data_IF_972431957658
#
_entry.id   IF_972431957658
#
_cell.length_a   1.000
_cell.length_b   1.000
_cell.length_c   1.000
_cell.angle_alpha   90.00
_cell.angle_beta   90.00
_cell.angle_gamma   90.00
#
_symmetry.space_group_name_H-M   'P 1'
#
loop_
_entity.id
_entity.type
_entity.pdbx_description
1 polymer ?
#
# COMPACT_ATOMS: atom_id res chain seq x y z
N UNK A 1 -21.17 -22.64 2.55
CA UNK A 1 -21.03 -20.69 2.76
C UNK A 1 -21.95 -20.30 3.85
N UNK A 2 -22.40 -21.19 4.56
CA UNK A 2 -23.02 -21.11 6.08
C UNK A 2 -22.12 -21.70 7.28
N UNK A 3 -20.85 -21.62 7.65
CA UNK A 3 -19.67 -21.99 8.32
C UNK A 3 -19.61 -20.73 9.40
N UNK A 4 -20.30 -20.51 10.20
CA UNK A 4 -19.88 -19.10 10.96
C UNK A 4 -18.20 -18.60 11.41
N UNK A 5 -17.39 -19.73 11.16
CA UNK A 5 -16.26 -19.18 11.01
C UNK A 5 -15.63 -18.56 9.81
N UNK A 6 -16.21 -19.02 8.87
CA UNK A 6 -16.03 -18.47 7.50
C UNK A 6 -16.65 -16.90 7.37
N UNK A 7 -18.27 -16.93 7.82
CA UNK A 7 -18.72 -15.58 8.31
C UNK A 7 -17.74 -14.74 8.95
N UNK A 8 -17.15 -15.11 10.02
CA UNK A 8 -16.89 -14.28 10.84
C UNK A 8 -15.39 -13.86 9.96
N UNK A 9 -14.36 -14.19 9.22
CA UNK A 9 -13.16 -14.19 8.87
C UNK A 9 -13.42 -13.32 7.19
N UNK A 10 -14.56 -14.03 6.80
CA UNK A 10 -15.11 -12.72 5.50
C UNK A 10 -15.53 -11.71 5.55
N UNK A 11 -16.36 -11.57 6.61
CA UNK A 11 -17.15 -10.12 6.86
C UNK A 11 -16.47 -8.85 7.57
N UNK A 12 -15.01 -9.54 7.33
CA UNK A 12 -13.94 -8.38 8.41
C UNK A 12 -14.02 -8.47 9.79
N UNK A 13 -15.07 -8.80 10.71
CA UNK A 13 -15.34 -8.91 11.69
C UNK A 13 -14.09 -9.07 12.55
N UNK A 14 -13.59 -10.37 12.39
CA UNK A 14 -12.36 -10.98 13.41
C UNK A 14 -11.69 -12.17 12.22
N UNK A 15 -10.14 -12.29 12.43
CA UNK A 15 -10.38 -13.45 11.58
C UNK A 15 -9.43 -13.07 10.36
N UNK A 16 -8.36 -14.35 9.87
CA UNK A 16 -7.90 -13.59 8.65
C UNK A 16 -7.43 -14.87 8.43
N UNK A 17 -7.72 -15.14 6.98
CA UNK A 17 -7.38 -16.36 6.38
C UNK A 17 -5.99 -17.38 6.45
N UNK A 18 -5.43 -17.02 6.80
CA UNK A 18 -4.28 -17.31 7.70
C UNK A 18 -4.28 -18.28 8.54
N UNK A 19 -4.88 -17.66 9.44
CA UNK A 19 -5.72 -17.83 10.83
C UNK A 19 -6.77 -19.29 10.40
N UNK A 20 -7.36 -19.06 9.76
CA UNK A 20 -8.42 -20.22 9.07
C UNK A 20 -7.45 -21.22 8.72
N UNK A 21 -6.39 -21.33 7.89
CA UNK A 21 -5.56 -22.33 7.27
C UNK A 21 -4.93 -22.88 8.45
N UNK A 22 -4.63 -22.62 9.80
CA UNK A 22 -3.64 -22.93 10.94
C UNK A 22 -5.18 -23.53 11.33
N UNK A 23 -6.23 -23.57 11.55
CA UNK A 23 -7.20 -24.00 12.75
C UNK A 23 -7.71 -25.11 12.03
N UNK A 24 -7.67 -25.60 10.33
CA UNK A 24 -8.28 -26.44 9.32
C UNK A 24 -7.41 -27.29 8.50
N UNK A 25 -6.68 -26.43 7.77
CA UNK A 25 -5.29 -26.97 7.17
C UNK A 25 -4.20 -27.41 7.45
N UNK A 26 -3.16 -26.74 7.40
CA UNK A 26 -1.88 -27.03 8.31
C UNK A 26 -1.55 -25.94 8.98
N UNK A 27 -0.50 -26.33 9.99
CA UNK A 27 -0.07 -24.78 10.44
C UNK A 27 1.22 -24.09 9.93
N UNK A 28 1.78 -25.61 8.95
CA UNK A 28 3.17 -24.63 8.31
C UNK A 28 4.29 -24.72 8.87
N UNK A 29 5.44 -23.94 8.36
CA UNK A 29 6.57 -23.56 8.39
C UNK A 29 6.24 -22.68 9.55
N UNK A 30 7.82 -22.74 10.74
CA UNK A 30 8.06 -21.97 11.48
C UNK A 30 9.59 -21.23 11.44
N UNK A 31 9.39 -20.17 12.47
CA UNK A 31 11.07 -19.28 12.36
C UNK A 31 11.63 -19.96 13.78
N UNK A 32 12.78 -20.10 13.33
CA UNK A 32 13.71 -19.75 14.71
C UNK A 32 13.95 -18.98 15.58
N UNK A 33 14.71 -18.52 16.55
CA UNK A 33 14.91 -17.41 17.35
C UNK A 33 15.12 -16.78 16.92
N UNK A 34 16.45 -17.05 15.89
CA UNK A 34 17.27 -16.36 14.64
C UNK A 34 16.62 -15.78 13.17
N UNK A 35 15.24 -16.15 13.25
CA UNK A 35 14.74 -15.89 12.27
C UNK A 35 14.35 -16.39 10.89
N UNK A 36 15.26 -17.77 10.99
CA UNK A 36 15.54 -18.92 9.97
C UNK A 36 14.60 -19.35 9.83
N UNK A 37 14.15 -19.82 8.53
CA UNK A 37 12.77 -20.94 8.46
C UNK A 37 13.34 -22.33 8.84
N UNK A 38 12.61 -22.99 9.56
CA UNK A 38 12.68 -24.18 10.25
C UNK A 38 12.15 -25.10 9.17
N UNK A 39 13.19 -25.76 8.42
CA UNK A 39 12.80 -27.06 7.23
C UNK A 39 11.72 -27.96 7.68
N UNK A 40 11.62 -28.05 8.92
CA UNK A 40 10.37 -29.51 9.21
C UNK A 40 8.94 -28.29 9.64
N UNK A 41 8.25 -28.52 8.98
CA UNK A 41 6.87 -28.37 8.70
C UNK A 41 6.01 -29.01 9.66
N UNK A 42 5.37 -27.99 10.68
CA UNK A 42 4.27 -28.65 11.41
C UNK A 42 2.87 -28.87 10.60
N UNK A 43 2.81 -30.15 9.71
CA UNK A 43 1.57 -30.94 9.00
C UNK A 43 0.34 -30.56 9.44
N UNK A 44 -0.05 -30.92 11.07
CA UNK A 44 -1.19 -30.92 11.52
C UNK A 44 -1.76 -29.57 12.19
N UNK A 45 -2.69 -29.34 11.83
CA UNK A 45 -3.53 -28.81 11.91
C UNK A 45 -4.02 -28.37 13.62
N UNK A 46 -4.82 -27.09 14.15
CA UNK A 46 -5.25 -26.56 15.62
C UNK A 46 -6.50 -27.76 15.81
N UNK A 47 -7.06 -28.37 14.90
CA UNK A 47 -8.49 -29.12 14.97
C UNK A 47 -7.90 -30.45 15.34
N UNK A 48 -6.85 -31.22 15.12
CA UNK A 48 -6.63 -32.25 14.70
C UNK A 48 -5.46 -32.66 16.13
N UNK A 49 -5.10 -31.41 16.54
CA UNK A 49 -4.25 -31.38 17.64
C UNK A 49 -2.75 -31.13 17.36
N UNK A 50 -1.16 -30.96 18.29
CA UNK A 50 -0.33 -30.69 17.45
C UNK A 50 0.50 -31.96 18.30
N UNK A 51 1.48 -32.84 17.62
CA UNK A 51 2.65 -33.54 18.23
C UNK A 51 3.38 -32.96 19.55
N UNK A 52 3.85 -33.35 20.60
CA UNK A 52 4.97 -32.80 21.50
C UNK A 52 6.14 -32.15 20.45
N UNK A 53 6.71 -32.18 19.71
CA UNK A 53 7.64 -32.17 18.51
C UNK A 53 6.89 -30.72 17.78
N UNK A 54 6.24 -30.91 17.40
CA UNK A 54 5.66 -29.80 16.99
C UNK A 54 4.99 -28.52 17.58
N UNK A 55 4.54 -29.10 18.66
CA UNK A 55 4.18 -27.96 20.07
C UNK A 55 5.69 -27.28 20.06
N UNK A 56 6.34 -28.12 20.20
CA UNK A 56 8.15 -27.17 20.87
C UNK A 56 8.47 -26.45 19.54
N UNK A 57 8.37 -26.44 18.55
CA UNK A 57 9.20 -26.13 17.51
C UNK A 57 7.67 -24.60 17.12
N UNK A 58 6.73 -24.93 17.42
CA UNK A 58 5.86 -23.74 17.36
C UNK A 58 6.06 -22.51 18.56
N UNK A 59 6.93 -23.26 19.85
CA UNK A 59 7.15 -22.40 20.69
C UNK A 59 7.99 -21.18 20.70
N UNK A 60 8.62 -21.55 20.05
CA UNK A 60 10.33 -20.65 19.20
C UNK A 60 9.88 -19.66 18.79
N UNK A 61 8.99 -19.92 17.80
CA UNK A 61 8.67 -18.50 16.75
C UNK A 61 7.38 -17.94 17.91
N UNK A 62 6.91 -18.66 18.91
CA UNK A 62 6.33 -17.75 19.45
C UNK A 62 6.30 -16.76 20.51
N UNK A 63 7.69 -17.34 20.92
CA UNK A 63 8.45 -16.82 22.41
C UNK A 63 9.26 -15.55 21.79
N UNK A 64 9.55 -15.69 20.35
CA UNK A 64 10.54 -14.60 19.95
C UNK A 64 9.05 -13.74 19.26
N UNK A 65 8.63 -13.84 19.14
CA UNK A 65 7.34 -12.75 18.62
C UNK A 65 7.18 -12.34 19.95
N UNK A 66 6.69 -12.67 21.33
CA UNK A 66 6.13 -12.41 22.69
C UNK A 66 7.40 -11.34 22.49
N UNK A 67 8.81 -11.78 22.58
CA UNK A 67 9.72 -11.07 23.09
C UNK A 67 10.00 -9.49 22.40
N UNK A 68 9.93 -10.01 21.46
CA UNK A 68 9.98 -8.70 20.14
C UNK A 68 8.89 -7.79 20.26
N UNK A 69 8.01 -7.93 20.32
CA UNK A 69 6.69 -7.91 20.74
C UNK A 69 7.34 -6.65 22.11
N UNK A 70 7.36 -7.10 23.20
CA UNK A 70 7.51 -6.29 24.40
C UNK A 70 8.62 -5.21 24.38
N UNK A 71 10.20 -5.90 23.71
CA UNK A 71 11.64 -5.10 23.25
C UNK A 71 10.91 -4.19 22.33
N UNK A 72 10.73 -3.88 21.02
CA UNK A 72 9.99 -3.12 20.36
C UNK A 72 9.52 -2.22 20.50
N UNK A 73 8.33 -2.19 20.90
CA UNK A 73 7.38 -1.60 21.52
C UNK A 73 8.03 -0.16 22.62
N UNK A 74 8.91 -0.46 23.36
CA UNK A 74 9.56 0.56 23.98
C UNK A 74 10.56 1.67 22.77
N UNK A 75 11.19 0.94 21.90
CA UNK A 75 12.02 1.48 20.91
C UNK A 75 10.99 2.52 19.87
N UNK A 76 9.67 2.25 19.49
CA UNK A 76 8.38 3.01 18.73
C UNK A 76 8.25 3.53 19.76
N UNK A 77 8.31 3.35 21.09
CA UNK A 77 7.35 4.72 22.03
C UNK A 77 8.59 5.52 22.19
N UNK A 78 9.87 5.36 22.28
CA UNK A 78 11.12 6.24 22.35
C UNK A 78 11.09 7.18 20.97
N UNK A 79 10.96 6.40 19.88
CA UNK A 79 11.05 7.02 18.89
C UNK A 79 9.57 8.33 18.67
N UNK A 80 8.61 7.75 19.20
CA UNK A 80 7.34 9.31 19.46
C UNK A 80 7.41 10.36 20.28
N UNK A 81 8.56 10.02 21.39
CA UNK A 81 8.76 10.78 22.24
C UNK A 81 9.86 11.66 21.35
N UNK A 82 10.86 11.36 20.82
CA UNK A 82 12.20 11.89 20.39
C UNK A 82 11.14 13.13 19.16
N UNK A 83 10.17 12.26 18.57
CA UNK A 83 9.75 12.78 17.51
C UNK A 83 9.29 14.29 18.01
N UNK A 84 7.99 13.91 18.79
CA UNK A 84 7.19 15.35 19.70
C UNK A 84 8.20 16.25 20.38
N UNK A 85 9.14 15.58 20.89
CA UNK A 85 9.97 16.34 21.67
C UNK A 85 10.86 17.80 20.23
N UNK A 86 10.94 17.08 18.94
CA UNK A 86 11.38 17.95 17.96
C UNK A 86 10.74 18.53 17.36
N UNK A 87 9.12 18.31 16.86
CA UNK A 87 7.87 18.82 16.51
C UNK A 87 6.95 19.75 17.41
N UNK A 88 7.42 19.68 18.55
CA UNK A 88 6.53 20.13 20.00
C UNK A 88 5.85 21.95 19.60
N UNK A 89 7.11 22.32 19.15
CA UNK A 89 6.90 23.83 18.62
C UNK A 89 6.31 24.55 17.19
N UNK A 90 6.33 23.43 16.63
CA UNK A 90 5.65 23.81 15.45
C UNK A 90 4.31 23.99 15.41
N UNK A 91 3.48 25.61 15.27
CA UNK A 91 2.47 25.79 15.50
C UNK A 91 1.87 26.58 14.52
N UNK A 92 0.66 26.78 14.07
CA UNK A 92 0.27 27.65 12.66
C UNK A 92 0.22 29.17 13.54
N UNK A 93 1.19 29.96 12.83
CA UNK A 93 1.21 31.12 13.29
C UNK A 93 0.43 32.51 12.65
N UNK A 94 0.64 31.77 11.18
CA UNK A 94 0.29 33.20 10.23
C UNK A 94 -1.18 32.60 9.02
N UNK A 95 -1.72 33.33 8.45
CA UNK A 95 -2.38 33.03 7.40
C UNK A 95 -1.38 32.91 6.38
N UNK A 96 -1.03 33.59 5.52
CA UNK A 96 0.36 33.42 4.33
C UNK A 96 1.47 34.13 5.08
N UNK A 97 2.35 32.79 4.70
CA UNK A 97 4.08 33.49 4.31
C UNK A 97 4.42 34.28 3.42
N UNK A 98 3.77 34.33 2.57
CA UNK A 98 3.69 35.27 0.98
C UNK A 98 4.93 34.46 0.18
N UNK A 99 5.10 33.14 0.16
CA UNK A 99 5.97 32.26 -0.51
C UNK A 99 5.30 32.41 -1.96
N UNK A 100 5.78 32.57 -2.96
CA UNK A 100 5.84 31.81 -4.31
C UNK A 100 6.22 30.78 -4.39
N UNK A 101 7.15 30.15 -3.92
CA UNK A 101 7.61 28.59 -3.76
C UNK A 101 6.54 27.42 -3.83
N UNK A 102 6.23 26.66 -4.86
CA UNK A 102 5.48 25.23 -4.87
C UNK A 102 6.00 24.22 -4.98
N UNK A 103 5.63 22.97 -4.86
CA UNK A 103 5.97 21.50 -5.46
C UNK A 103 4.96 21.63 -6.24
N UNK A 104 5.40 20.95 -7.46
CA UNK A 104 4.67 20.35 -9.17
C UNK A 104 4.17 19.16 -8.43
N UNK A 105 3.16 18.58 -8.35
CA UNK A 105 2.96 16.70 -8.70
C UNK A 105 1.91 17.14 -10.12
N UNK A 106 2.58 15.84 -10.54
CA UNK A 106 1.95 15.67 -11.89
C UNK A 106 0.82 13.71 -11.91
N UNK A 107 0.78 14.03 -12.82
CA UNK A 107 -0.17 12.20 -13.00
C UNK A 107 0.78 12.12 -13.76
N UNK A 108 1.00 12.67 -14.54
CA UNK A 108 2.03 11.68 -16.08
C UNK A 108 3.41 10.84 -15.81
N UNK A 109 3.92 10.90 -14.71
CA UNK A 109 5.36 10.12 -14.12
C UNK A 109 4.58 8.71 -14.35
N UNK A 110 4.55 7.69 -15.06
CA UNK A 110 3.92 6.41 -15.15
C UNK A 110 4.34 5.80 -14.13
N UNK A 111 4.01 6.12 -13.20
CA UNK A 111 4.22 4.71 -12.10
C UNK A 111 3.58 5.04 -10.55
N UNK A 112 2.57 6.17 -10.76
CA UNK A 112 1.25 7.15 -9.76
C UNK A 112 0.12 6.39 -10.01
N UNK A 113 -0.37 5.76 -9.63
CA UNK A 113 -1.99 5.56 -9.58
C UNK A 113 -2.74 6.69 -9.40
N UNK A 114 -3.13 6.76 -10.04
CA UNK A 114 -4.74 7.97 -9.80
C UNK A 114 -5.19 8.20 -8.66
N UNK A 115 -5.11 6.95 -7.70
CA UNK A 115 -5.71 7.11 -6.04
C UNK A 115 -5.19 7.84 -5.33
N UNK A 116 -3.39 7.41 -5.50
CA UNK A 116 -2.30 8.57 -5.25
C UNK A 116 -2.18 9.76 -4.94
N UNK A 117 -2.63 10.20 -6.39
CA UNK A 117 -2.43 11.53 -7.18
C UNK A 117 -3.98 12.44 -6.39
N UNK A 118 -4.83 11.78 -6.52
CA UNK A 118 -5.81 12.34 -5.89
C UNK A 118 -5.56 13.19 -4.00
N UNK A 119 -5.45 11.35 -3.55
CA UNK A 119 -5.09 11.75 -1.84
C UNK A 119 -3.71 12.60 -1.56
N UNK A 120 -3.21 13.01 -2.48
CA UNK A 120 -1.58 14.00 -2.23
C UNK A 120 -2.49 15.74 -2.22
N UNK A 121 -3.24 15.49 -3.17
CA UNK A 121 -3.74 17.14 -3.57
C UNK A 121 -5.25 17.51 -2.50
N UNK A 122 -6.00 16.00 -2.08
CA UNK A 122 -7.14 16.60 -1.13
C UNK A 122 -6.65 17.21 -0.07
N UNK A 123 -7.12 18.45 -0.10
CA UNK A 123 -7.01 19.36 1.22
C UNK A 123 -5.44 20.49 1.40
N UNK A 124 -4.94 19.79 -0.05
CA UNK A 124 -4.03 20.77 0.06
C UNK A 124 -4.36 22.31 -0.58
N UNK A 125 -3.35 23.51 -1.07
CA UNK A 125 -3.66 24.92 -1.28
C UNK A 125 -3.26 24.75 -2.68
N UNK A 126 -3.28 25.59 -3.61
CA UNK A 126 -2.64 25.85 -4.95
C UNK A 126 -1.87 27.09 -5.04
N UNK A 127 -0.41 26.88 -5.19
CA UNK A 127 0.74 27.73 -5.35
C UNK A 127 0.41 28.95 -6.72
N UNK A 128 -0.12 28.64 -7.65
CA UNK A 128 -0.75 28.91 -8.95
C UNK A 128 -1.68 29.10 -9.43
N UNK A 129 -2.03 29.95 -10.39
CA UNK A 129 -3.43 29.97 -10.79
C UNK A 129 -3.39 28.81 -12.20
N UNK A 130 -4.48 28.28 -11.97
CA UNK A 130 -4.64 27.21 -13.04
C UNK A 130 -5.82 27.52 -14.38
N UNK A 131 -5.14 28.24 -15.15
CA UNK A 131 -6.00 28.37 -16.72
C UNK A 131 -6.40 27.18 -17.31
N UNK A 132 -7.64 27.00 -18.44
CA UNK A 132 -7.89 26.38 -18.85
C UNK A 132 -7.94 27.39 -20.71
N UNK A 133 -7.04 27.08 -21.15
CA UNK A 133 -7.14 28.06 -22.65
C UNK A 133 -7.03 30.04 -21.62
N UNK A 134 -8.33 30.25 -22.16
CA UNK A 134 -8.42 31.99 -21.53
C UNK A 134 -9.48 31.78 -20.60
N UNK A 135 -9.75 31.13 -19.70
CA UNK A 135 -10.71 30.57 -18.72
C UNK A 135 -9.64 29.92 -17.59
N UNK A 136 -9.42 30.62 -16.41
CA UNK A 136 -9.39 30.41 -15.38
C UNK A 136 -10.52 29.60 -14.40
N UNK A 137 -9.83 28.18 -13.88
CA UNK A 137 -10.55 27.44 -13.28
C UNK A 137 -10.67 27.71 -12.05
N UNK A 138 -9.00 28.06 -11.51
CA UNK A 138 -8.97 27.89 -9.54
C UNK A 138 -7.94 29.38 -9.49
N UNK A 139 -8.11 29.34 -8.50
CA UNK A 139 -7.25 30.68 -8.14
C UNK A 139 -5.84 30.56 -7.34
N UNK A 140 -5.16 31.15 -7.65
CA UNK A 140 -3.41 30.63 -6.14
C UNK A 140 -4.44 30.98 -4.94
N UNK A 141 -3.78 30.60 -3.98
CA UNK A 141 -4.37 30.19 -2.39
C UNK A 141 -5.77 29.61 -2.55
N UNK A 142 -6.80 29.25 -3.42
CA UNK A 142 -7.42 28.06 -3.24
C UNK A 142 -7.74 27.14 -2.62
N UNK A 143 -7.90 26.49 -1.83
CA UNK A 143 -7.99 25.03 -1.26
C UNK A 143 -8.83 23.56 -2.60
N UNK A 144 -7.87 22.99 -2.53
CA UNK A 144 -8.08 22.03 -3.69
C UNK A 144 -9.51 20.65 -2.81
N UNK A 145 -10.82 21.34 -2.90
CA UNK A 145 -11.62 20.40 -3.14
C UNK A 145 -12.11 18.86 -3.70
N UNK A 146 -12.78 18.13 -3.49
CA UNK A 146 -12.99 17.22 -3.96
C UNK A 146 -13.86 17.79 -5.91
N UNK A 147 -14.35 18.50 -5.65
CA UNK A 147 -15.16 18.83 -7.06
C UNK A 147 -13.93 19.67 -8.05
N UNK A 148 -13.34 20.52 -7.75
CA UNK A 148 -11.51 20.47 -8.03
C UNK A 148 -10.75 19.66 -8.47
N UNK A 149 -10.66 18.31 -8.19
CA UNK A 149 -9.70 17.42 -7.97
C UNK A 149 -10.51 16.46 -9.31
N UNK A 150 -11.97 16.28 -9.17
CA UNK A 150 -13.07 15.89 -10.40
C UNK A 150 -12.38 16.44 -11.91
N UNK A 151 -12.55 18.17 -11.64
CA UNK A 151 -12.44 18.93 -13.12
C UNK A 151 -10.84 18.31 -13.05
N UNK A 152 -9.96 18.51 -12.49
CA UNK A 152 -8.58 18.49 -13.06
C UNK A 152 -8.35 16.72 -13.50
N UNK A 153 -9.05 16.09 -12.88
CA UNK A 153 -8.92 14.17 -13.67
C UNK A 153 -9.91 15.11 -14.90
N UNK A 154 -11.01 15.09 -15.19
CA UNK A 154 -11.62 15.10 -16.96
C UNK A 154 -10.34 16.31 -17.32
N UNK A 155 -10.16 17.24 -16.98
CA UNK A 155 -9.40 17.67 -17.77
C UNK A 155 -8.34 17.58 -18.26
N UNK A 156 -7.14 16.42 -18.00
CA UNK A 156 -6.07 15.58 -17.71
C UNK A 156 -5.28 17.28 -17.68
N UNK A 157 -5.14 17.76 -16.76
CA UNK A 157 -4.32 18.67 -16.32
C UNK A 157 -2.85 17.97 -16.25
N UNK A 158 -2.00 19.09 -16.66
CA UNK A 158 -0.28 19.18 -16.73
C UNK A 158 0.34 18.61 -15.42
N UNK A 159 0.30 20.00 -14.46
CA UNK A 159 1.24 19.85 -13.33
C UNK A 159 0.73 20.82 -12.71
N UNK A 160 0.40 20.58 -11.57
CA UNK A 160 -0.20 21.25 -10.59
C UNK A 160 0.79 21.65 -9.09
N UNK A 161 0.78 22.99 -9.02
CA UNK A 161 1.61 23.48 -8.37
C UNK A 161 0.83 23.34 -6.75
N UNK A 162 1.31 23.06 -6.04
CA UNK A 162 0.82 22.60 -4.32
C UNK A 162 1.59 24.10 -3.33
N UNK A 163 1.13 24.40 -2.57
CA UNK A 163 1.80 25.09 -1.27
C UNK A 163 2.05 23.76 -0.41
N UNK A 164 3.57 23.73 0.28
CA UNK A 164 3.74 22.63 1.31
C UNK A 164 4.55 23.18 2.42
N UNK A 165 4.83 22.61 3.56
CA UNK A 165 5.34 23.07 4.52
C UNK A 165 6.78 23.44 4.11
N UNK A 166 7.50 22.19 3.05
CA UNK A 166 8.71 22.07 3.01
C UNK A 166 8.96 23.62 2.24
N UNK A 167 8.33 24.23 1.68
CA UNK A 167 8.33 25.30 0.99
C UNK A 167 7.94 26.82 1.89
N UNK A 168 7.43 26.80 3.01
CA UNK A 168 6.91 27.58 4.19
C UNK A 168 8.43 28.47 4.13
N UNK A 169 7.94 29.91 4.02
CA UNK A 169 9.17 31.11 4.67
C UNK A 169 9.86 30.80 5.92
N UNK A 170 9.14 30.61 7.03
CA UNK A 170 9.27 29.91 8.31
C UNK A 170 10.25 28.95 8.99
N UNK A 171 11.17 29.14 9.71
CA UNK A 171 11.84 27.80 9.88
C UNK A 171 10.86 27.18 11.38
N UNK A 172 10.65 28.11 12.13
CA UNK A 172 10.02 27.63 13.67
C UNK A 172 8.52 27.15 13.75
N UNK A 173 7.74 27.95 12.50
CA UNK A 173 6.41 27.87 12.60
C UNK A 173 5.43 27.24 11.18
N UNK A 174 4.86 27.08 10.70
CA UNK A 174 3.82 26.96 9.19
C UNK A 174 2.75 27.93 9.39
N UNK A 175 2.72 28.58 8.03
CA UNK A 175 1.03 28.75 7.43
C UNK A 175 0.26 28.17 7.40
N UNK A 176 -0.59 28.56 7.38
CA UNK A 176 -2.63 28.40 7.52
C UNK A 176 -2.31 27.44 5.67
N UNK A 177 -2.30 28.64 4.82
CA UNK A 177 -2.26 28.19 3.40
C UNK A 177 -0.67 27.58 3.30
N UNK A 178 0.30 26.92 3.75
CA UNK A 178 1.03 26.06 3.86
C UNK A 178 1.33 24.56 3.99
N UNK A 179 0.04 24.65 5.03
CA UNK A 179 -0.59 23.02 5.35
C UNK A 179 -1.67 22.73 5.09
N UNK A 180 -2.34 23.87 5.26
CA UNK A 180 -4.15 23.66 4.00
C UNK A 180 -5.12 23.35 5.05
N UNK A 181 -5.80 21.67 4.78
CA UNK A 181 -6.60 21.57 5.80
C UNK A 181 -6.26 20.80 6.34
N UNK A 182 -7.42 20.42 7.67
CA UNK A 182 -7.25 20.00 8.76
C UNK A 182 -7.98 18.88 8.36
N UNK A 183 -7.23 17.46 9.29
CA UNK A 183 -8.14 16.01 8.74
C UNK A 183 -9.04 15.72 9.80
N UNK A 184 -8.72 16.42 10.49
CA UNK A 184 -10.66 16.41 11.30
C UNK A 184 -11.68 17.59 11.56
N UNK A 185 -11.68 18.63 10.65
CA UNK A 185 -12.59 19.60 11.14
C UNK A 185 -13.16 19.57 9.48
N UNK A 186 -12.30 18.80 8.63
CA UNK A 186 -12.33 19.48 7.18
C UNK A 186 -12.47 20.89 6.81
N UNK A 187 -11.97 21.57 7.73
CA UNK A 187 -12.11 22.95 6.79
C UNK A 187 -10.70 23.56 6.98
N UNK A 188 -10.00 24.52 6.34
CA UNK A 188 -8.68 25.14 6.37
C UNK A 188 -8.05 24.86 7.99
N UNK A 189 -6.72 24.62 8.31
CA UNK A 189 -6.38 24.63 10.11
C UNK A 189 -6.54 26.39 10.35
N UNK A 190 -7.01 25.93 11.39
CA UNK A 190 -7.26 27.35 12.54
C UNK A 190 -5.70 27.58 13.22
N UNK A 191 -6.03 29.36 13.41
CA UNK A 191 -4.24 29.59 13.95
C UNK A 191 -4.33 29.59 15.06
N UNK A 192 -3.32 28.91 15.79
CA UNK A 192 -2.95 28.39 17.23
C UNK A 192 -2.94 27.01 17.28
N UNK A 193 -3.30 26.10 16.20
CA UNK A 193 -3.16 24.61 15.84
C UNK A 193 -1.66 24.17 16.26
N UNK A 194 -1.36 22.69 17.29
CA UNK A 194 -0.07 22.39 17.50
C UNK A 194 0.05 21.25 16.05
N UNK A 195 0.05 21.89 14.80
CA UNK A 195 0.42 20.84 14.30
C UNK A 195 1.68 20.02 13.96
N UNK A 196 2.83 20.58 14.93
CA UNK A 196 3.77 19.42 14.72
C UNK A 196 3.03 18.01 15.75
N UNK A 197 2.50 18.59 17.70
CA UNK A 197 2.28 17.38 17.67
C UNK A 197 1.54 16.44 17.57
N UNK A 198 0.45 17.33 16.50
CA UNK A 198 -0.68 16.39 15.91
C UNK A 198 0.30 15.33 14.69
N UNK A 199 1.11 16.27 14.09
CA UNK A 199 1.77 14.65 12.99
C UNK A 199 2.59 14.46 13.84
N UNK A 200 3.40 14.34 14.87
CA UNK A 200 4.42 13.18 16.03
C UNK A 200 3.86 12.27 15.93
N UNK A 201 2.59 12.34 16.88
CA UNK A 201 1.58 11.81 17.27
C UNK A 201 1.13 10.71 15.65
N UNK A 202 0.88 11.44 14.53
CA UNK A 202 -0.23 10.39 13.87
C UNK A 202 0.94 9.25 12.87
N UNK A 203 2.56 9.46 13.42
CA UNK A 203 3.30 8.72 12.72
C UNK A 203 3.74 7.50 13.97
N UNK A 204 3.75 8.55 15.61
CA UNK A 204 4.42 7.50 16.44
C UNK A 204 2.79 6.08 17.00
N UNK A 205 1.87 6.87 16.94
CA UNK A 205 0.87 5.56 17.69
C UNK A 205 0.74 4.49 16.55
N UNK A 206 0.59 4.95 15.22
CA UNK A 206 0.56 3.53 13.96
C UNK A 206 2.05 2.93 14.38
N UNK A 207 2.99 3.81 14.14
CA UNK A 207 4.16 2.66 14.37
C UNK A 207 4.78 1.91 15.69
N UNK A 208 3.88 2.82 16.66
CA UNK A 208 3.70 1.35 17.86
C UNK A 208 3.15 0.15 18.05
N UNK A 209 1.51 0.93 17.25
CA UNK A 209 0.53 -0.18 17.11
C UNK A 209 0.96 -1.55 15.78
N UNK A 210 1.20 -1.16 14.65
CA UNK A 210 2.08 -2.05 13.86
C UNK A 210 3.59 -3.38 14.26
N UNK A 211 4.29 -2.65 15.53
CA UNK A 211 5.16 -3.03 16.08
C UNK A 211 4.67 -4.20 16.94
N UNK A 212 3.54 -3.85 17.54
CA UNK A 212 2.09 -4.43 18.23
C UNK A 212 1.93 -5.46 17.83
N UNK A 213 1.44 -5.40 16.07
CA UNK A 213 0.58 -6.22 15.66
C UNK A 213 1.19 -7.35 14.80
N UNK A 214 2.50 -7.15 14.29
CA UNK A 214 3.47 -7.62 13.39
C UNK A 214 4.07 -8.69 13.92
N UNK A 215 4.65 -8.87 15.36
CA UNK A 215 5.09 -9.96 16.35
C UNK A 215 4.27 -11.38 16.99
N UNK A 216 2.83 -10.74 17.13
CA UNK A 216 2.33 -11.68 17.87
C UNK A 216 1.75 -12.73 16.93
N UNK A 217 1.83 -12.72 15.34
CA UNK A 217 1.51 -14.04 14.55
C UNK A 217 2.13 -15.62 15.09
N UNK A 218 3.43 -15.33 15.94
CA UNK A 218 3.83 -16.20 16.19
C UNK A 218 5.39 -17.19 15.05
N UNK A 219 5.68 -16.17 14.23
CA UNK A 219 6.59 -16.95 13.52
C UNK A 219 6.12 -18.09 12.21
N UNK A 220 4.62 -17.88 12.09
CA UNK A 220 4.12 -18.80 11.23
C UNK A 220 4.35 -17.86 9.65
N UNK A 221 5.15 -18.51 9.11
CA UNK A 221 5.53 -17.91 8.01
C UNK A 221 4.66 -18.62 6.28
N UNK A 222 3.20 -17.70 6.45
CA UNK A 222 2.79 -17.85 5.23
C UNK A 222 3.33 -16.76 4.40
N UNK A 223 3.82 -17.60 3.15
CA UNK A 223 4.66 -17.30 2.15
C UNK A 223 3.67 -16.37 1.23
N UNK A 224 3.86 -15.49 1.07
CA UNK A 224 2.93 -14.28 0.44
C UNK A 224 2.64 -15.16 -0.85
N UNK A 225 1.14 -15.06 -1.68
CA UNK A 225 0.35 -15.46 -2.64
C UNK A 225 0.84 -14.35 -3.98
N UNK A 226 1.82 -15.10 -4.39
CA UNK A 226 2.62 -14.23 -6.09
C UNK A 226 1.03 -13.85 -6.37
N UNK A 227 1.02 -12.49 -7.00
CA UNK A 227 0.02 -12.09 -7.64
C UNK A 227 -0.11 -12.73 -9.09
N UNK A 228 -1.36 -13.44 -9.03
CA UNK A 228 -1.20 -14.24 -10.48
C UNK A 228 -2.17 -13.11 -11.05
N UNK A 229 -1.91 -13.37 -12.62
CA UNK A 229 -2.99 -12.75 -13.91
C UNK A 229 -3.41 -14.26 -13.62
N UNK A 230 -4.87 -13.59 -14.16
CA UNK A 230 -5.68 -14.81 -14.73
C UNK A 230 -6.72 -14.00 -15.87
N UNK A 231 -6.85 -15.09 -16.71
CA UNK A 231 -7.46 -14.62 -17.92
C UNK A 231 -8.94 -14.27 -17.88
N UNK A 232 -9.67 -12.99 -18.21
CA UNK A 232 -11.19 -12.74 -17.82
C UNK A 232 -12.26 -13.51 -17.99
N UNK A 233 -11.66 -14.38 -19.38
CA UNK A 233 -12.65 -14.93 -20.05
C UNK A 233 -11.85 -15.94 -21.28
N UNK A 234 -11.92 -17.00 -21.96
CA UNK A 234 -12.05 -18.04 -22.82
C UNK A 234 -12.19 -17.26 -23.79
N UNK A 235 -10.68 -17.88 -24.76
CA UNK A 235 -9.87 -16.97 -25.87
C UNK A 235 -8.42 -17.37 -25.56
N UNK A 236 -8.18 -16.60 -27.13
CA UNK A 236 -6.63 -17.24 -27.87
C UNK A 236 -5.84 -15.75 -26.90
N UNK A 237 -4.78 -16.31 -26.44
CA UNK A 237 -3.92 -15.07 -25.92
C UNK A 237 -2.56 -14.43 -26.71
N UNK A 238 -2.63 -13.38 -27.08
CA UNK A 238 -1.29 -12.97 -28.16
C UNK A 238 -0.31 -11.90 -27.65
N UNK A 239 1.06 -12.03 -26.74
CA UNK A 239 1.43 -11.07 -26.83
C UNK A 239 2.83 -11.00 -27.73
N UNK A 240 3.31 -9.48 -27.47
CA UNK A 240 4.72 -9.59 -28.76
C UNK A 240 5.66 -10.48 -27.72
N UNK A 241 6.29 -11.79 -28.75
CA UNK A 241 7.44 -12.46 -28.25
C UNK A 241 8.56 -12.07 -28.10
N UNK A 242 9.19 -10.80 -28.68
CA UNK A 242 10.09 -10.21 -28.73
C UNK A 242 10.55 -9.75 -27.84
N UNK A 243 9.53 -9.39 -26.42
CA UNK A 243 9.87 -8.52 -25.04
C UNK A 243 9.78 -9.81 -23.91
N UNK A 244 10.17 -10.89 -24.24
CA UNK A 244 9.95 -11.89 -23.30
C UNK A 244 11.03 -12.90 -23.56
N UNK A 245 11.73 -13.48 -22.98
CA UNK A 245 12.57 -14.10 -22.44
C UNK A 245 12.75 -16.24 -22.11
N UNK A 246 12.89 -16.95 -22.93
CA UNK A 246 12.50 -18.03 -21.86
C UNK A 246 12.98 -18.56 -21.05
N UNK A 247 12.87 -18.91 -19.94
CA UNK A 247 13.33 -18.93 -18.33
C UNK A 247 12.52 -20.32 -17.72
N UNK A 248 13.11 -20.72 -16.25
CA UNK A 248 12.20 -21.54 -15.79
C UNK A 248 11.78 -21.38 -14.66
N UNK A 249 11.13 -21.68 -14.16
CA UNK A 249 10.43 -21.33 -12.81
C UNK A 249 10.98 -22.19 -11.57
N UNK A 250 11.64 -21.67 -10.35
CA UNK A 250 12.11 -22.84 -8.90
C UNK A 250 11.56 -23.91 -8.97
N UNK A 251 10.90 -24.62 -9.69
CA UNK A 251 10.30 -26.27 -9.54
C UNK A 251 10.57 -26.57 -11.11
N UNK A 252 11.04 -26.04 -11.74
CA UNK A 252 12.04 -26.54 -13.31
C UNK A 252 10.63 -26.19 -14.06
N UNK A 253 9.53 -25.73 -14.33
CA UNK A 253 8.80 -25.44 -15.71
C UNK A 253 9.36 -24.43 -16.45
N UNK A 254 8.61 -24.71 -17.83
CA UNK A 254 9.20 -24.05 -18.47
C UNK A 254 8.55 -22.63 -18.70
N UNK A 255 8.78 -21.32 -18.45
CA UNK A 255 8.18 -19.91 -17.80
C UNK A 255 9.11 -18.83 -18.91
N UNK A 256 8.28 -17.80 -19.44
CA UNK A 256 8.76 -16.97 -19.72
C UNK A 256 8.97 -15.44 -18.88
N UNK A 257 9.66 -15.06 -19.48
CA UNK A 257 10.04 -13.95 -18.46
C UNK A 257 9.83 -12.18 -19.30
N UNK A 258 9.53 -11.47 -18.38
CA UNK A 258 9.15 -10.12 -19.33
C UNK A 258 9.92 -9.09 -18.42
N UNK A 259 10.63 -8.00 -19.01
CA UNK A 259 11.68 -7.49 -18.09
C UNK A 259 10.88 -6.12 -18.29
N UNK A 260 10.16 -5.51 -19.36
CA UNK A 260 8.93 -4.82 -19.39
C UNK A 260 7.96 -4.95 -19.51
N UNK A 261 7.21 -4.26 -19.09
CA UNK A 261 5.30 -3.87 -19.27
C UNK A 261 4.89 -4.67 -20.47
N UNK A 262 4.03 -6.03 -20.38
CA UNK A 262 3.90 -6.84 -21.60
C UNK A 262 1.97 -6.32 -21.31
N UNK A 263 1.65 -6.12 -22.93
CA UNK A 263 0.27 -5.90 -23.16
C UNK A 263 0.21 -7.06 -23.83
N UNK A 264 -0.76 -8.35 -23.00
CA UNK A 264 -1.47 -9.44 -24.26
C UNK A 264 -2.71 -8.78 -23.94
N UNK A 265 -3.43 -9.71 -24.87
CA UNK A 265 -4.64 -9.64 -26.02
C UNK A 265 -5.47 -10.81 -25.73
N UNK A 266 -6.74 -11.12 -25.48
CA UNK A 266 -6.99 -11.99 -25.31
C UNK A 266 -8.51 -11.79 -25.92
N UNK A 267 -8.51 -13.07 -27.52
CA UNK A 267 -8.89 -12.96 -28.07
C UNK A 267 -10.25 -14.18 -28.00
N UNK A 268 -11.51 -13.60 -27.45
CA UNK A 268 -12.66 -14.27 -27.29
C UNK A 268 -13.72 -14.11 -29.00
N UNK A 269 -14.98 -14.97 -28.97
CA UNK A 269 -15.93 -14.68 -30.30
C UNK A 269 -16.58 -13.75 -30.52
N UNK A 270 -16.61 -12.67 -29.68
CA UNK A 270 -16.47 -11.29 -29.92
C UNK A 270 -15.91 -10.27 -29.05
N UNK A 271 -14.97 -10.07 -28.19
CA UNK A 271 -14.68 -9.47 -27.53
C UNK A 271 -13.13 -9.78 -27.21
N UNK A 272 -12.45 -8.37 -26.95
CA UNK A 272 -10.83 -8.43 -26.78
C UNK A 272 -10.68 -7.56 -25.34
N UNK A 273 -10.41 -8.55 -25.16
CA UNK A 273 -9.81 -7.92 -22.87
C UNK A 273 -8.26 -7.78 -23.43
N UNK A 274 -7.69 -6.77 -22.78
CA UNK A 274 -6.66 -6.17 -22.98
C UNK A 274 -5.91 -6.32 -21.12
N UNK A 275 -4.63 -7.31 -21.16
CA UNK A 275 -4.44 -6.96 -19.65
C UNK A 275 -2.72 -6.62 -19.90
N UNK A 276 -2.54 -6.25 -18.98
CA UNK A 276 -1.25 -5.74 -18.53
C UNK A 276 -0.19 -6.03 -17.17
N UNK A 277 0.60 -6.70 -17.80
CA UNK A 277 1.61 -7.67 -17.11
C UNK A 277 2.77 -6.52 -16.67
N UNK A 278 3.10 -6.88 -15.42
CA UNK A 278 4.37 -5.75 -14.97
C UNK A 278 5.32 -6.26 -14.87
N UNK A 279 6.29 -5.84 -14.80
CA UNK A 279 7.95 -6.15 -15.32
C UNK A 279 8.57 -7.13 -14.52
N UNK A 280 8.92 -8.03 -14.85
CA UNK A 280 9.54 -9.47 -13.84
C UNK A 280 8.52 -10.09 -13.37
N UNK A 281 7.96 -10.30 -14.40
CA UNK A 281 6.25 -11.50 -14.32
C UNK A 281 6.75 -12.62 -14.83
N UNK A 282 6.79 -13.98 -14.18
CA UNK A 282 6.58 -15.13 -15.23
C UNK A 282 5.46 -15.38 -15.98
N UNK A 283 5.50 -15.52 -17.43
CA UNK A 283 4.11 -15.85 -17.65
C UNK A 283 4.29 -17.62 -18.31
N UNK A 284 3.35 -18.19 -17.75
CA UNK A 284 3.26 -19.89 -18.09
C UNK A 284 2.36 -20.24 -19.22
N UNK A 285 2.01 -19.38 -20.34
CA UNK A 285 1.21 -19.29 -21.27
C UNK A 285 2.13 -19.51 -22.68
N UNK A 286 1.95 -20.44 -23.34
CA UNK A 286 2.36 -19.69 -24.93
C UNK A 286 1.67 -18.90 -25.75
N UNK A 287 2.28 -18.02 -26.88
CA UNK A 287 1.74 -17.26 -27.83
C UNK A 287 0.81 -18.02 -28.52
N UNK A 288 -0.37 -17.28 -28.64
CA UNK A 288 -1.42 -18.21 -29.52
C UNK A 288 -2.00 -19.31 -28.95
N UNK A 289 -1.82 -19.63 -27.47
CA UNK A 289 -2.55 -20.45 -27.07
C UNK A 289 -3.92 -20.49 -26.33
N UNK A 290 -4.62 -21.12 -26.16
CA UNK A 290 -5.87 -21.14 -25.80
C UNK A 290 -6.03 -21.10 -24.27
N UNK A 291 -6.68 -20.09 -23.97
CA UNK A 291 -6.92 -20.33 -22.52
C UNK A 291 -7.98 -20.24 -21.87
N UNK A 292 -8.44 -20.84 -20.72
CA UNK A 292 -9.64 -20.84 -20.09
C UNK A 292 -10.07 -19.71 -18.98
N UNK A 293 -11.23 -19.07 -19.18
CA UNK A 293 -11.69 -18.00 -18.18
C UNK A 293 -10.82 -18.37 -16.59
N UNK A 294 -10.35 -17.71 -15.79
CA UNK A 294 -9.31 -17.76 -14.32
C UNK A 294 -8.82 -18.58 -14.78
N UNK A 295 -7.83 -19.24 -16.20
CA UNK A 295 -6.68 -19.76 -16.23
C UNK A 295 -5.80 -18.38 -15.43
N UNK A 296 -4.76 -18.96 -14.53
CA UNK A 296 -3.58 -18.16 -14.94
C UNK A 296 -2.39 -18.01 -16.27
N UNK A 297 -1.94 -16.79 -16.66
CA UNK A 297 -1.37 -16.23 -17.62
C UNK A 297 0.06 -16.68 -17.19
#
# INVERSE_FOLDING_TARGET
PLNPVHIMSFSGARGNVSQVHQLVGMRGLMSDPQGRMIDLPIQSNLREGLSLTEYIISCYGARKGVVDTAVRTSDAGYLTRRLVEVVQHIVIRRKDCGTIRGISVSPQKGRMPERIFIQTLIGRVLADDIYMGSRCIALRNQDIGIGLINQFIAFRTKSISIRTPFTCRSTSWICRLCYGRSPTHGDLVELGEAVGIIAGQSIGEPGTQLTLRTFHTGGVFTGGTAEHVRAPSNGKIKFNEDLVHPTRTRHGHPAFLCDIDLYVTIESKNILHNVTIPPNSFILVKNDQYVESEQVI
#
